data_IF_170237242223
#
_entry.id   IF_170237242223
#
_cell.length_a   1.000
_cell.length_b   1.000
_cell.length_c   1.000
_cell.angle_alpha   90.00
_cell.angle_beta   90.00
_cell.angle_gamma   90.00
#
_symmetry.space_group_name_H-M   'P 1'
#
loop_
_entity.id
_entity.type
_entity.pdbx_description
1 polymer ?
#
# COMPACT_ATOMS: atom_id res chain seq x y z
N UNK A 1 20.90 37.24 59.58
CA UNK A 1 19.64 36.08 59.44
C UNK A 1 19.47 35.81 57.78
N UNK A 2 20.80 34.90 57.59
CA UNK A 2 20.84 33.50 58.06
C UNK A 2 19.88 32.45 57.41
N UNK A 3 19.91 31.45 56.93
CA UNK A 3 19.69 30.18 56.85
C UNK A 3 18.68 30.05 55.32
N UNK A 4 18.46 29.40 54.51
CA UNK A 4 19.71 28.43 54.41
C UNK A 4 19.47 27.81 52.74
N UNK A 5 20.48 27.30 52.22
CA UNK A 5 21.02 26.02 51.08
C UNK A 5 20.05 24.73 51.72
N UNK A 6 19.47 24.15 51.52
CA UNK A 6 19.29 22.61 51.22
C UNK A 6 19.52 22.15 49.70
N UNK A 7 20.42 21.84 49.75
CA UNK A 7 20.74 20.47 48.60
C UNK A 7 19.93 19.13 48.67
N UNK A 8 19.41 18.62 47.56
CA UNK A 8 19.01 17.88 47.83
C UNK A 8 19.74 16.90 45.92
N UNK A 9 20.85 16.60 46.21
CA UNK A 9 21.11 15.62 45.26
C UNK A 9 20.53 14.07 46.15
N UNK A 10 19.09 13.96 45.05
CA UNK A 10 19.02 12.49 44.90
C UNK A 10 17.88 12.23 44.06
N UNK A 11 18.20 11.35 42.92
CA UNK A 11 19.08 10.02 42.88
C UNK A 11 18.84 9.58 41.16
N UNK A 12 19.86 9.13 41.05
CA UNK A 12 19.77 8.16 39.61
C UNK A 12 18.80 7.24 40.01
N UNK A 13 18.04 7.34 39.78
CA UNK A 13 16.45 6.47 39.89
C UNK A 13 16.33 5.78 38.16
N UNK A 14 16.49 4.72 38.33
CA UNK A 14 16.41 3.58 37.59
C UNK A 14 15.90 3.75 35.98
N UNK A 15 16.86 3.91 34.98
CA UNK A 15 15.94 3.38 33.70
C UNK A 15 15.67 1.56 33.89
N UNK A 16 14.36 2.12 34.41
CA UNK A 16 13.90 0.63 34.51
C UNK A 16 13.93 -0.27 33.49
N UNK A 17 14.42 -1.21 33.63
CA UNK A 17 15.00 -2.31 33.31
C UNK A 17 13.55 -3.23 32.88
N UNK A 18 12.27 -2.54 32.06
CA UNK A 18 11.02 -2.95 32.04
C UNK A 18 10.25 -2.62 31.10
N UNK A 19 11.38 -2.55 29.95
CA UNK A 19 10.89 -2.70 28.76
C UNK A 19 11.26 -3.73 28.51
N UNK A 20 10.57 -4.45 29.02
CA UNK A 20 10.19 -5.91 28.46
C UNK A 20 9.41 -5.96 27.24
N UNK A 21 10.12 -6.03 26.29
CA UNK A 21 9.64 -6.44 25.14
C UNK A 21 8.67 -7.00 24.84
N UNK A 22 7.48 -6.08 24.58
CA UNK A 22 6.22 -6.27 23.73
C UNK A 22 6.71 -6.48 22.48
N UNK A 23 6.43 -7.74 21.79
CA UNK A 23 6.45 -7.60 20.23
C UNK A 23 4.97 -7.10 20.07
N UNK A 24 5.52 -6.09 19.18
CA UNK A 24 4.45 -5.12 18.45
C UNK A 24 4.02 -3.66 19.01
N UNK A 25 5.44 -3.22 19.85
CA UNK A 25 5.16 -1.76 19.88
C UNK A 25 6.17 -1.41 18.28
N UNK A 26 5.29 -0.71 17.93
CA UNK A 26 6.04 0.43 16.53
C UNK A 26 6.34 1.76 16.96
N UNK A 27 7.78 1.73 17.59
CA UNK A 27 7.59 3.13 17.33
C UNK A 27 7.74 3.73 16.74
N UNK A 28 6.78 4.83 17.25
CA UNK A 28 6.57 5.78 16.24
C UNK A 28 7.21 7.24 16.99
N UNK A 29 8.50 7.85 16.27
CA UNK A 29 8.85 8.96 16.19
C UNK A 29 8.12 9.63 15.06
N UNK A 30 7.28 11.09 15.84
CA UNK A 30 7.25 12.01 15.69
C UNK A 30 5.65 11.71 14.64
N UNK A 31 4.83 12.37 15.71
CA UNK A 31 3.22 12.59 14.48
C UNK A 31 1.74 11.86 15.15
N UNK A 32 1.23 11.92 16.10
CA UNK A 32 -0.06 11.34 16.69
C UNK A 32 -0.98 11.31 15.33
N UNK A 33 -0.55 9.53 14.42
CA UNK A 33 -1.36 9.33 13.81
C UNK A 33 -3.13 8.93 14.23
N UNK A 34 -3.65 9.27 13.90
CA UNK A 34 -5.52 9.35 14.60
C UNK A 34 -5.80 7.86 13.91
N UNK A 35 -6.79 7.20 14.48
CA UNK A 35 -7.34 6.02 13.81
C UNK A 35 -6.83 4.78 13.31
N UNK A 36 -6.00 3.59 13.73
CA UNK A 36 -5.99 2.64 13.26
C UNK A 36 -7.08 2.07 12.42
N UNK A 37 -7.42 1.58 11.44
CA UNK A 37 -8.16 1.22 10.69
C UNK A 37 -8.32 -0.36 11.28
N UNK A 38 -9.79 -1.23 11.20
CA UNK A 38 -9.94 -2.29 12.50
C UNK A 38 -9.15 -3.16 11.05
N UNK A 39 -8.38 -4.44 11.89
CA UNK A 39 -7.87 -6.03 10.76
C UNK A 39 -8.83 -5.97 9.82
N UNK A 40 -10.33 -6.04 9.51
CA UNK A 40 -11.47 -6.40 8.77
C UNK A 40 -11.46 -5.15 7.72
N UNK A 41 -11.34 -4.29 8.03
CA UNK A 41 -11.55 -3.13 7.37
C UNK A 41 -9.83 -3.16 6.14
N UNK A 42 -8.61 -3.31 6.94
CA UNK A 42 -7.58 -3.13 5.94
C UNK A 42 -7.66 -4.61 5.23
N UNK A 43 -8.14 -5.96 5.42
CA UNK A 43 -8.81 -7.11 4.63
C UNK A 43 -9.40 -6.58 3.92
N UNK A 44 -10.45 -5.89 3.90
CA UNK A 44 -11.46 -5.54 2.58
C UNK A 44 -10.91 -4.96 1.68
N UNK A 45 -9.98 -3.89 2.15
CA UNK A 45 -9.04 -3.17 1.32
C UNK A 45 -8.08 -3.49 0.44
N UNK A 46 -7.54 -5.03 0.72
CA UNK A 46 -6.51 -5.62 0.78
C UNK A 46 -7.44 -6.35 -1.02
N UNK A 47 -8.25 -6.71 -0.79
CA UNK A 47 -9.45 -7.71 -1.31
C UNK A 47 -9.84 -6.96 -2.61
N UNK A 48 -10.00 -5.45 -2.34
CA UNK A 48 -10.97 -4.83 -2.95
C UNK A 48 -9.75 -4.09 -4.08
N UNK A 49 -8.43 -4.01 -3.84
CA UNK A 49 -7.63 -3.63 -4.64
C UNK A 49 -7.11 -4.91 -5.38
N UNK A 50 -6.92 -5.90 -4.86
CA UNK A 50 -6.18 -7.02 -6.08
C UNK A 50 -7.55 -7.52 -7.00
N UNK A 51 -8.80 -7.59 -6.31
CA UNK A 51 -10.00 -7.82 -7.32
C UNK A 51 -9.81 -6.54 -8.79
N UNK A 52 -10.01 -5.89 -8.39
CA UNK A 52 -9.94 -4.16 -9.11
C UNK A 52 -10.60 -4.51 -10.27
N UNK A 53 -10.96 -3.52 -11.39
CA UNK A 53 -11.24 -3.01 -12.73
C UNK A 53 -10.50 -3.80 -13.48
N UNK A 54 -8.91 -3.55 -13.25
CA UNK A 54 -8.27 -4.40 -14.44
C UNK A 54 -8.86 -5.56 -14.76
N UNK A 55 -8.38 -6.20 -13.30
CA UNK A 55 -9.17 -7.57 -13.99
C UNK A 55 -10.16 -8.18 -14.97
N UNK A 56 -10.94 -6.99 -15.03
CA UNK A 56 -12.15 -7.13 -15.82
C UNK A 56 -11.80 -7.16 -17.26
N UNK A 57 -11.21 -5.64 -17.25
CA UNK A 57 -10.63 -5.30 -18.65
C UNK A 57 -9.52 -6.49 -19.41
N UNK A 58 -8.82 -7.22 -18.63
CA UNK A 58 -8.04 -8.06 -18.74
C UNK A 58 -9.04 -9.08 -19.45
N UNK A 59 -9.75 -9.99 -18.49
CA UNK A 59 -10.15 -11.06 -19.12
C UNK A 59 -10.81 -10.41 -20.59
N UNK A 60 -11.90 -9.55 -20.40
CA UNK A 60 -12.75 -9.16 -21.94
C UNK A 60 -11.53 -8.92 -22.70
N UNK A 61 -10.88 -8.51 -22.81
CA UNK A 61 -9.73 -8.40 -24.21
C UNK A 61 -9.15 -9.86 -24.55
N UNK A 62 -8.62 -10.46 -23.57
CA UNK A 62 -8.09 -11.85 -23.76
C UNK A 62 -8.70 -13.28 -24.20
N UNK A 63 -10.10 -13.01 -23.97
CA UNK A 63 -10.87 -14.16 -23.92
C UNK A 63 -10.75 -14.27 -25.17
N UNK A 64 -11.56 -13.50 -26.25
CA UNK A 64 -11.65 -13.80 -27.28
C UNK A 64 -10.14 -14.03 -28.39
N UNK A 65 -9.13 -13.52 -27.76
CA UNK A 65 -7.69 -14.25 -28.68
C UNK A 65 -7.34 -15.33 -28.11
N UNK A 66 -6.95 -15.76 -26.49
CA UNK A 66 -6.10 -17.17 -25.83
C UNK A 66 -7.07 -17.91 -25.69
N UNK A 67 -8.76 -17.88 -25.37
CA UNK A 67 -9.53 -18.66 -25.22
C UNK A 67 -9.33 -19.44 -23.80
N UNK A 68 -9.72 -19.92 -23.11
CA UNK A 68 -10.33 -19.33 -21.70
C UNK A 68 -9.52 -20.28 -20.61
N UNK A 69 -8.92 -21.12 -21.57
CA UNK A 69 -7.79 -22.25 -20.77
C UNK A 69 -6.15 -21.68 -20.54
N UNK A 70 -6.18 -20.71 -21.66
CA UNK A 70 -5.01 -20.11 -21.44
C UNK A 70 -4.70 -18.99 -20.81
N UNK A 71 -5.92 -18.37 -20.69
CA UNK A 71 -6.09 -17.22 -19.36
C UNK A 71 -6.12 -18.11 -18.08
N UNK A 72 -6.78 -19.00 -17.70
CA UNK A 72 -6.74 -19.85 -16.37
C UNK A 72 -4.96 -19.92 -16.09
N UNK A 73 -4.24 -20.52 -16.85
CA UNK A 73 -3.23 -21.01 -16.44
C UNK A 73 -1.97 -19.83 -16.54
N UNK A 74 -2.35 -18.70 -17.06
CA UNK A 74 -1.61 -17.52 -17.24
C UNK A 74 -2.01 -17.09 -15.61
N UNK A 75 -3.16 -16.55 -15.46
CA UNK A 75 -3.85 -16.35 -14.20
C UNK A 75 -2.88 -17.11 -13.16
N UNK A 76 -3.02 -18.62 -12.99
CA UNK A 76 -2.64 -19.69 -11.93
C UNK A 76 -0.67 -19.15 -11.81
N UNK A 77 -0.38 -18.97 -12.92
CA UNK A 77 0.87 -18.91 -12.83
C UNK A 77 1.91 -17.45 -12.64
N UNK A 78 0.92 -16.56 -12.79
CA UNK A 78 0.89 -15.45 -11.98
C UNK A 78 1.22 -14.96 -10.56
N UNK A 79 -0.46 -15.79 -10.66
CA UNK A 79 -0.73 -15.44 -8.89
C UNK A 79 0.64 -16.36 -8.04
N UNK A 80 1.08 -17.70 -8.27
CA UNK A 80 1.99 -18.38 -7.70
C UNK A 80 3.38 -17.35 -7.77
N UNK A 81 3.79 -16.64 -8.86
CA UNK A 81 4.67 -15.75 -8.63
C UNK A 81 4.35 -14.62 -7.40
N UNK A 82 3.39 -14.00 -7.35
CA UNK A 82 3.09 -13.42 -6.56
C UNK A 82 2.86 -13.99 -5.23
N UNK A 83 2.23 -15.11 -4.98
CA UNK A 83 2.33 -15.75 -3.47
C UNK A 83 3.67 -16.00 -2.79
N UNK A 84 4.84 -16.21 -3.64
CA UNK A 84 6.42 -16.47 -3.83
C UNK A 84 6.66 -14.95 -3.11
N UNK A 85 6.36 -13.80 -4.14
CA UNK A 85 7.13 -12.75 -3.53
C UNK A 85 6.72 -11.62 -2.35
N UNK A 86 5.01 -12.03 -2.12
CA UNK A 86 4.31 -11.73 -0.74
C UNK A 86 4.76 -12.96 0.25
N UNK A 87 5.18 -13.87 0.39
CA UNK A 87 6.00 -14.64 1.81
C UNK A 87 7.03 -13.96 2.22
N UNK A 88 7.86 -13.79 0.90
CA UNK A 88 9.42 -12.93 1.35
C UNK A 88 9.54 -12.06 1.84
N UNK A 89 7.98 -10.73 1.45
CA UNK A 89 8.10 -9.82 1.94
C UNK A 89 7.21 -9.90 3.11
N UNK A 90 6.32 -10.50 3.53
CA UNK A 90 6.28 -11.03 5.51
C UNK A 90 7.07 -11.05 5.88
N UNK A 91 7.81 -12.22 5.22
CA UNK A 91 9.15 -12.38 6.16
C UNK A 91 10.05 -11.36 6.86
N UNK A 92 10.24 -10.53 5.54
CA UNK A 92 10.63 -9.14 5.58
C UNK A 92 9.60 -8.37 6.95
N UNK A 93 9.03 -7.97 6.52
CA UNK A 93 8.15 -6.85 7.45
C UNK A 93 7.44 -7.86 9.04
N UNK A 94 7.97 -9.36 9.35
CA UNK A 94 7.81 -9.52 10.91
C UNK A 94 9.03 -9.50 11.38
N UNK A 95 9.79 -9.40 10.37
CA UNK A 95 11.29 -9.27 11.33
C UNK A 95 11.81 -7.43 11.89
N UNK A 96 11.20 -6.74 10.53
CA UNK A 96 11.41 -5.39 10.99
C UNK A 96 9.92 -4.45 10.60
N UNK A 97 9.22 -4.15 11.71
CA UNK A 97 7.83 -3.84 11.82
C UNK A 97 8.19 -1.89 11.57
N UNK A 98 8.46 -1.86 10.25
CA UNK A 98 8.30 -0.23 10.58
C UNK A 98 7.42 0.52 9.55
N UNK A 99 6.38 1.14 9.60
CA UNK A 99 6.25 2.00 9.30
C UNK A 99 6.48 3.19 8.08
N UNK A 100 5.86 2.20 6.59
CA UNK A 100 6.82 3.44 5.59
C UNK A 100 6.76 1.55 4.41
N UNK A 101 5.82 0.75 4.24
CA UNK A 101 5.41 -0.07 3.43
C UNK A 101 6.86 -0.57 2.41
N UNK A 102 7.04 -1.44 1.87
CA UNK A 102 7.73 -2.07 0.99
C UNK A 102 8.56 -1.42 0.30
N UNK A 103 8.60 0.15 0.15
CA UNK A 103 10.13 0.95 -0.57
C UNK A 103 10.84 1.45 1.08
N UNK A 104 10.41 1.65 2.52
CA UNK A 104 11.26 1.73 3.92
C UNK A 104 11.97 0.56 3.38
N UNK A 105 11.29 -0.46 3.22
CA UNK A 105 12.16 -2.19 3.33
C UNK A 105 13.02 -2.44 2.17
N UNK A 106 12.98 -1.53 1.27
CA UNK A 106 13.88 -2.14 -0.09
C UNK A 106 15.16 -1.02 0.32
N UNK A 107 14.71 0.10 1.17
CA UNK A 107 16.21 1.09 1.21
C UNK A 107 16.83 0.41 2.44
N UNK A 108 16.29 -0.15 3.75
CA UNK A 108 16.99 -0.74 4.38
C UNK A 108 17.59 -1.77 3.94
N UNK A 109 17.14 -2.68 3.25
CA UNK A 109 18.01 -4.01 3.16
C UNK A 109 18.30 -4.41 2.13
N UNK A 110 18.25 -3.92 0.77
CA UNK A 110 19.43 -3.40 -0.44
C UNK A 110 20.23 -2.43 -0.64
N UNK A 111 19.55 -0.73 -0.32
CA UNK A 111 20.30 0.51 -0.53
C UNK A 111 19.18 1.63 -0.72
N UNK A 112 19.96 2.55 -0.14
CA UNK A 112 18.73 3.97 0.36
C UNK A 112 18.74 4.21 -1.19
N UNK A 113 19.48 4.07 -2.43
CA UNK A 113 19.43 4.14 -3.41
C UNK A 113 18.64 3.58 -4.37
N UNK A 114 18.89 2.27 -3.50
CA UNK A 114 17.41 1.56 -4.44
C UNK A 114 15.93 1.93 -4.15
N UNK A 115 16.02 1.64 -3.16
CA UNK A 115 14.73 2.54 -2.07
C UNK A 115 14.22 3.83 -2.65
N UNK A 116 14.76 4.63 -2.85
CA UNK A 116 14.78 6.20 -3.95
C UNK A 116 14.13 5.89 -5.00
N UNK A 117 15.05 4.71 -5.76
CA UNK A 117 14.58 4.56 -7.42
C UNK A 117 13.16 3.63 -7.14
N UNK A 118 12.53 2.87 -6.25
CA UNK A 118 11.44 2.07 -6.06
C UNK A 118 10.54 2.81 -5.87
N UNK A 119 10.68 3.63 -4.90
CA UNK A 119 9.68 4.56 -4.63
C UNK A 119 9.37 5.56 -6.04
N UNK A 120 10.15 5.76 -6.90
CA UNK A 120 10.21 6.45 -7.97
C UNK A 120 8.92 5.57 -8.93
N UNK A 121 9.71 4.65 -8.86
CA UNK A 121 8.85 3.82 -10.45
C UNK A 121 7.36 3.52 -9.52
N UNK A 122 7.10 3.00 -8.21
CA UNK A 122 5.70 3.02 -7.54
C UNK A 122 5.23 4.06 -7.98
N UNK A 123 5.64 5.48 -7.67
CA UNK A 123 4.65 6.28 -7.98
C UNK A 123 4.16 7.08 -9.24
N UNK A 124 5.30 6.41 -10.51
CA UNK A 124 4.88 6.61 -11.71
C UNK A 124 3.95 5.17 -12.06
N UNK A 125 3.97 4.02 -11.52
CA UNK A 125 2.99 3.37 -11.58
C UNK A 125 1.50 3.88 -10.99
N UNK A 126 1.43 4.23 -9.89
CA UNK A 126 0.44 4.95 -9.18
C UNK A 126 -0.27 6.22 -9.70
N UNK A 127 0.94 6.57 -10.37
CA UNK A 127 0.49 8.14 -11.34
C UNK A 127 -0.38 7.85 -12.71
N UNK A 128 -0.08 6.52 -12.97
CA UNK A 128 -0.48 6.09 -14.60
C UNK A 128 -1.55 5.25 -14.37
N UNK A 129 -2.08 4.83 -13.17
CA UNK A 129 -3.40 4.23 -12.81
C UNK A 129 -4.62 4.87 -12.91
N UNK A 130 -4.41 6.39 -12.29
CA UNK A 130 -5.51 7.24 -12.71
C UNK A 130 -6.11 7.36 -13.79
N UNK A 131 -5.43 7.61 -15.41
CA UNK A 131 -5.83 7.55 -16.63
C UNK A 131 -5.91 6.19 -16.90
N UNK A 132 -5.57 5.44 -16.45
CA UNK A 132 -5.87 4.22 -16.88
C UNK A 132 -7.85 4.03 -16.32
N UNK A 133 -7.80 4.17 -14.93
CA UNK A 133 -9.13 3.71 -14.70
C UNK A 133 -10.00 4.39 -15.42
N UNK A 134 -10.01 5.88 -15.77
CA UNK A 134 -10.75 7.20 -16.92
C UNK A 134 -11.06 6.26 -18.14
N UNK A 135 -9.89 5.85 -18.49
CA UNK A 135 -10.12 4.61 -19.80
C UNK A 135 -10.70 3.64 -20.00
N UNK A 136 -10.65 2.85 -18.51
CA UNK A 136 -12.06 1.75 -18.65
C UNK A 136 -12.87 2.47 -18.37
N UNK A 137 -13.24 2.96 -17.60
CA UNK A 137 -14.87 3.60 -17.29
C UNK A 137 -15.49 4.28 -18.77
N UNK A 138 -14.76 4.80 -19.55
CA UNK A 138 -14.78 5.01 -20.97
C UNK A 138 -15.24 3.51 -21.69
N UNK A 139 -14.57 2.90 -21.66
CA UNK A 139 -15.01 1.43 -22.31
C UNK A 139 -16.07 0.45 -22.09
N UNK A 140 -16.47 0.57 -20.61
CA UNK A 140 -17.57 0.31 -19.95
C UNK A 140 -19.00 0.68 -20.37
N UNK A 141 -18.28 2.58 -20.45
CA UNK A 141 -19.78 3.36 -20.67
C UNK A 141 -20.56 2.94 -22.60
N UNK A 142 -19.48 2.94 -23.01
CA UNK A 142 -19.90 2.68 -24.68
C UNK A 142 -19.86 1.20 -24.42
N UNK A 143 -20.06 -0.12 -23.75
CA UNK A 143 -20.47 -1.12 -23.97
C UNK A 143 -21.99 -1.10 -23.80
N UNK A 144 -22.73 -0.02 -23.29
CA UNK A 144 -24.60 0.21 -23.00
C UNK A 144 -25.01 1.62 -23.58
N UNK A 145 -24.18 2.39 -23.98
CA UNK A 145 -24.69 3.45 -24.40
C UNK A 145 -23.84 4.34 -25.39
N UNK A 146 -23.99 4.27 -26.66
CA UNK A 146 -22.67 5.21 -27.41
C UNK A 146 -22.82 6.18 -27.88
N UNK A 147 -24.21 7.02 -27.65
CA UNK A 147 -24.88 8.49 -27.15
C UNK A 147 -23.78 9.61 -26.15
N UNK A 148 -23.38 8.95 -25.57
CA UNK A 148 -22.34 10.19 -24.64
C UNK A 148 -21.23 10.33 -25.12
N UNK A 149 -21.41 11.79 -25.02
CA UNK A 149 -19.92 12.28 -25.59
C UNK A 149 -18.89 11.77 -24.31
N UNK A 150 -17.41 10.97 -24.88
CA UNK A 150 -16.36 10.94 -24.23
C UNK A 150 -15.61 12.01 -23.10
N UNK A 151 -15.99 13.58 -23.88
CA UNK A 151 -15.65 14.47 -22.79
C UNK A 151 -16.93 14.78 -21.52
N UNK A 152 -17.54 14.51 -21.50
CA UNK A 152 -18.43 14.30 -20.68
C UNK A 152 -18.48 13.54 -19.68
N UNK A 153 -17.73 12.14 -19.28
CA UNK A 153 -17.58 11.15 -18.73
C UNK A 153 -15.95 11.39 -18.31
N UNK A 154 -14.81 12.08 -19.16
CA UNK A 154 -14.37 12.56 -18.51
C UNK A 154 -14.15 13.72 -17.75
N UNK A 155 -14.69 14.91 -17.91
CA UNK A 155 -14.97 15.79 -17.25
C UNK A 155 -15.88 15.48 -15.83
N UNK A 156 -16.43 14.20 -15.56
CA UNK A 156 -17.55 13.71 -14.45
C UNK A 156 -16.52 12.95 -13.88
N UNK A 157 -15.54 12.33 -14.31
CA UNK A 157 -14.38 11.78 -13.36
C UNK A 157 -13.59 12.64 -13.06
N UNK A 158 -13.25 13.50 -13.72
CA UNK A 158 -11.75 15.08 -13.22
C UNK A 158 -12.90 15.34 -12.30
N UNK A 159 -13.92 15.75 -12.30
CA UNK A 159 -15.07 16.76 -11.24
C UNK A 159 -14.75 15.61 -9.85
N UNK A 160 -14.90 14.28 -10.22
CA UNK A 160 -15.46 13.26 -8.68
C UNK A 160 -13.91 13.00 -8.37
N UNK A 161 -13.23 13.45 -8.78
CA UNK A 161 -11.62 13.37 -8.37
C UNK A 161 -11.04 14.29 -7.79
N UNK A 162 -11.20 15.65 -7.98
CA UNK A 162 -10.96 16.80 -7.65
C UNK A 162 -11.94 17.12 -6.33
#
# INVERSE_FOLDING_TARGET
MSDGIEDVSHGTDDYDAQDIEKPGEVVAGTGQLQRRPENRQIQIMGVGGAIGTALFISIGGALPKGGPLSLLLGYAIYCLRLACVNNCLAEMTVLYPVPGGFIRLAGKWVDDAFGFMAGWNFFLFEALSIPFEITAINMVLSFWRDDIPTGAVCGACIAAYA
#
